data_IF_434443844843
#
_entry.id   IF_434443844843
#
_cell.length_a   1.000
_cell.length_b   1.000
_cell.length_c   1.000
_cell.angle_alpha   90.00
_cell.angle_beta   90.00
_cell.angle_gamma   90.00
#
_symmetry.space_group_name_H-M   'P 1'
#
loop_
_entity.id
_entity.type
_entity.pdbx_description
1 polymer ?
#
# COMPACT_ATOMS: atom_id res chain seq x y z
N UNK A 1 -6.87 20.56 7.85
CA UNK A 1 -5.86 19.57 8.52
C UNK A 1 -5.57 19.53 6.61
N UNK A 2 -4.36 19.18 6.64
CA UNK A 2 -3.39 18.93 5.08
C UNK A 2 -3.46 17.83 4.50
N UNK A 3 -3.51 17.05 3.57
CA UNK A 3 -3.33 15.95 3.97
C UNK A 3 -1.91 15.26 3.35
N UNK A 4 -1.15 14.23 4.10
CA UNK A 4 0.03 13.80 4.06
C UNK A 4 0.03 13.49 2.41
N UNK A 5 1.01 13.22 1.80
CA UNK A 5 1.74 12.43 0.46
C UNK A 5 2.83 11.70 0.75
N UNK A 6 2.95 10.61 0.52
CA UNK A 6 3.86 9.91 1.00
C UNK A 6 4.41 8.83 -0.32
N UNK A 7 5.59 8.15 -0.68
CA UNK A 7 5.91 7.75 -2.02
C UNK A 7 6.96 6.69 -1.49
N UNK A 8 6.37 5.03 -2.36
CA UNK A 8 7.49 4.40 -2.40
C UNK A 8 7.96 3.70 -4.13
N UNK A 9 9.07 3.59 -3.60
CA UNK A 9 10.11 3.12 -4.90
C UNK A 9 9.93 1.62 -4.97
N UNK A 10 9.50 1.29 -6.14
CA UNK A 10 9.29 -0.30 -6.52
C UNK A 10 10.25 -0.56 -7.05
N UNK A 11 10.50 -1.78 -6.96
CA UNK A 11 12.35 -2.07 -7.34
C UNK A 11 10.75 -4.14 -7.82
N UNK A 12 11.54 -4.72 -8.69
CA UNK A 12 11.60 -5.79 -9.11
C UNK A 12 12.87 -6.77 -9.32
N UNK A 13 12.18 -7.84 -8.45
CA UNK A 13 13.68 -8.77 -8.41
C UNK A 13 15.31 -7.72 -8.25
N UNK A 14 15.01 -7.31 -7.90
CA UNK A 14 16.02 -6.13 -7.19
C UNK A 14 16.25 -4.64 -8.03
N UNK A 15 15.76 -4.91 -9.19
CA UNK A 15 15.69 -3.94 -10.06
C UNK A 15 14.44 -2.80 -9.91
N UNK A 16 15.04 -1.12 -9.93
CA UNK A 16 14.22 -0.09 -9.84
C UNK A 16 13.05 -0.23 -11.47
N UNK A 17 11.82 0.05 -10.45
CA UNK A 17 11.01 0.11 -11.60
C UNK A 17 10.30 1.46 -11.64
N UNK A 18 9.89 2.10 -10.51
CA UNK A 18 9.91 3.26 -10.83
C UNK A 18 8.91 3.99 -9.07
N UNK A 19 8.87 5.26 -9.51
CA UNK A 19 8.25 5.91 -7.77
C UNK A 19 6.66 5.93 -8.23
N UNK A 20 5.74 5.48 -7.17
CA UNK A 20 4.22 5.84 -6.71
C UNK A 20 4.34 6.85 -5.61
N UNK A 21 3.45 7.67 -5.39
CA UNK A 21 2.97 8.45 -4.88
C UNK A 21 1.69 8.60 -4.08
N UNK A 22 1.40 8.57 -2.73
CA UNK A 22 0.09 8.62 -2.13
C UNK A 22 -0.61 10.14 -1.73
N UNK A 23 -1.89 10.08 -1.61
CA UNK A 23 -2.29 11.54 -1.02
C UNK A 23 -3.08 10.26 0.00
N UNK A 24 -2.88 10.73 1.31
CA UNK A 24 -3.76 10.19 2.42
C UNK A 24 -4.89 10.88 2.93
N UNK A 25 -5.73 10.62 3.54
CA UNK A 25 -6.99 11.59 3.36
C UNK A 25 -6.88 11.77 5.12
N UNK A 26 -6.21 12.40 5.73
CA UNK A 26 -5.73 12.93 7.36
C UNK A 26 -7.39 13.67 7.50
N UNK A 27 -7.61 14.25 7.07
CA UNK A 27 -9.22 15.10 7.09
C UNK A 27 -10.36 14.20 7.35
N UNK A 28 -10.13 12.76 6.78
CA UNK A 28 -11.56 12.01 6.75
C UNK A 28 -11.17 10.65 7.88
N UNK A 29 -9.87 10.20 7.88
CA UNK A 29 -9.20 8.58 8.41
C UNK A 29 -7.90 9.25 9.44
N UNK A 30 -8.09 10.22 10.12
CA UNK A 30 -6.46 10.64 10.95
C UNK A 30 -5.94 9.53 11.28
N UNK A 31 -6.59 8.63 12.12
CA UNK A 31 -5.50 7.30 12.45
C UNK A 31 -5.55 6.49 11.68
N UNK A 32 -5.88 5.98 10.74
CA UNK A 32 -5.69 5.33 10.22
C UNK A 32 -4.51 5.99 8.56
N UNK A 33 -4.70 7.22 8.24
CA UNK A 33 -3.49 8.03 7.41
C UNK A 33 -2.51 8.20 8.12
N UNK A 34 -2.42 8.19 9.61
CA UNK A 34 -1.00 8.46 10.05
C UNK A 34 -0.04 6.83 10.45
N UNK A 35 -1.05 6.10 10.32
CA UNK A 35 -0.37 4.79 10.84
C UNK A 35 -0.11 4.24 9.46
N UNK A 36 -0.45 4.57 8.41
CA UNK A 36 -0.03 4.40 6.79
C UNK A 36 1.18 5.26 6.81
N UNK A 37 1.26 6.46 6.78
CA UNK A 37 2.27 7.80 6.84
C UNK A 37 3.56 7.34 7.49
N UNK A 38 3.16 6.74 8.60
CA UNK A 38 4.57 7.18 9.91
C UNK A 38 5.43 5.34 10.08
N UNK A 39 4.54 4.49 8.78
CA UNK A 39 4.67 3.42 8.42
C UNK A 39 5.55 3.62 7.12
N UNK A 40 5.53 4.34 6.57
CA UNK A 40 6.27 4.80 4.93
C UNK A 40 7.40 5.58 5.78
N UNK A 41 7.30 6.51 6.31
CA UNK A 41 8.84 6.78 7.12
C UNK A 41 9.64 6.33 7.90
N UNK A 42 9.30 4.55 8.66
CA UNK A 42 9.75 4.04 9.01
C UNK A 42 10.08 4.70 10.60
N UNK A 43 9.64 5.81 10.63
CA UNK A 43 10.12 6.71 12.54
C UNK A 43 9.92 5.91 13.38
N UNK A 44 8.89 4.25 13.44
CA UNK A 44 8.64 3.56 14.86
C UNK A 44 9.69 2.34 14.75
N UNK A 45 10.45 2.60 13.80
CA UNK A 45 11.72 1.35 13.69
C UNK A 45 11.04 -0.02 13.02
N UNK A 46 9.76 0.23 12.35
CA UNK A 46 9.11 -0.47 12.17
C UNK A 46 8.32 0.59 10.56
N UNK A 47 8.15 -0.33 9.19
CA UNK A 47 7.72 0.32 8.46
C UNK A 47 7.82 -0.72 6.86
N UNK A 48 7.44 0.16 6.10
CA UNK A 48 7.16 -0.69 4.24
C UNK A 48 8.94 -0.90 3.49
N UNK A 49 9.95 -0.01 3.91
CA UNK A 49 11.13 -0.15 3.25
C UNK A 49 11.60 -1.68 3.23
N UNK A 50 11.86 -2.44 2.23
CA UNK A 50 12.32 -3.60 1.67
C UNK A 50 11.43 -4.50 2.16
N UNK A 51 9.86 -4.15 2.26
CA UNK A 51 8.99 -5.29 2.20
C UNK A 51 8.15 -5.60 0.76
N UNK A 52 7.91 -6.90 0.46
CA UNK A 52 7.26 -7.24 -0.58
C UNK A 52 5.90 -7.06 -0.82
N UNK A 53 5.21 -7.05 -1.67
CA UNK A 53 3.50 -7.44 -2.30
C UNK A 53 3.32 -8.92 -2.51
N UNK A 54 3.23 -9.53 -1.23
CA UNK A 54 2.88 -10.67 -1.35
C UNK A 54 2.01 -11.70 -2.19
N UNK A 55 1.05 -10.64 -2.36
CA UNK A 55 -0.48 -11.04 -3.31
C UNK A 55 -0.70 -9.88 -4.28
N UNK A 56 -0.71 -10.46 -5.57
CA UNK A 56 -1.10 -9.10 -6.88
C UNK A 56 -1.97 -10.20 -7.67
N UNK A 57 -3.20 -9.67 -8.27
CA UNK A 57 -4.30 -10.06 -9.25
C UNK A 57 -4.31 -8.91 -9.94
N UNK A 58 -4.09 -9.48 -10.98
CA UNK A 58 -4.63 -8.29 -12.04
C UNK A 58 -5.89 -7.91 -12.58
N UNK A 59 -6.02 -6.63 -12.68
CA UNK A 59 -7.20 -6.35 -12.61
C UNK A 59 -8.35 -6.32 -11.71
N UNK A 60 -7.66 -6.58 -10.13
CA UNK A 60 -8.65 -6.14 -8.89
C UNK A 60 -7.48 -5.87 -8.24
N UNK A 61 -6.33 -6.34 -7.56
CA UNK A 61 -5.43 -5.39 -6.35
C UNK A 61 -3.94 -6.03 -6.47
N UNK A 62 -2.87 -5.21 -5.63
CA UNK A 62 -2.13 -5.33 -5.27
C UNK A 62 -1.62 -4.93 -3.75
N UNK A 63 -1.32 -6.52 -2.90
CA UNK A 63 -1.77 -6.54 -1.35
C UNK A 63 0.01 -6.65 -1.25
N UNK A 64 0.45 -5.73 -0.17
CA UNK A 64 1.52 -5.63 0.74
C UNK A 64 1.53 -5.13 2.11
N UNK A 65 2.39 -4.89 2.55
CA UNK A 65 2.54 -4.17 3.94
C UNK A 65 2.51 -5.47 5.27
N UNK A 66 2.77 -6.61 4.92
CA UNK A 66 3.10 -7.42 5.55
C UNK A 66 4.49 -7.47 5.98
N UNK A 67 5.25 -7.08 7.14
CA UNK A 67 6.27 -6.41 6.91
C UNK A 67 6.96 -7.56 8.68
N UNK A 68 6.06 -8.24 9.04
CA UNK A 68 6.91 -9.55 9.87
C UNK A 68 6.63 -10.87 9.98
N UNK A 69 5.68 -11.27 8.40
CA UNK A 69 6.08 -12.64 8.48
C UNK A 69 5.86 -12.49 6.26
N UNK A 70 5.93 -11.42 6.01
CA UNK A 70 5.91 -11.90 4.34
C UNK A 70 4.84 -12.12 3.76
N UNK A 71 4.32 -12.84 4.45
CA UNK A 71 2.76 -14.05 3.92
C UNK A 71 1.64 -13.45 3.76
N UNK A 72 1.18 -12.55 4.50
CA UNK A 72 -0.02 -11.98 4.63
C UNK A 72 -0.72 -12.25 6.20
N UNK A 73 0.30 -13.00 7.03
CA UNK A 73 -0.48 -13.63 8.17
C UNK A 73 0.40 -12.29 9.42
N UNK A 74 1.26 -11.36 9.07
CA UNK A 74 1.80 -10.65 9.94
C UNK A 74 1.07 -9.07 9.62
N UNK A 75 0.77 -8.57 10.79
CA UNK A 75 0.66 -7.38 10.70
C UNK A 75 0.85 -6.65 11.73
N UNK A 76 1.20 -5.50 11.75
CA UNK A 76 1.67 -4.39 13.05
C UNK A 76 1.01 -3.17 12.42
N UNK A 77 0.78 -2.68 13.85
CA UNK A 77 -0.13 -0.46 13.35
C UNK A 77 1.25 -0.06 14.45
N UNK A 78 1.20 0.90 14.12
CA UNK A 78 2.29 1.85 14.95
C UNK A 78 1.20 2.36 16.41
N UNK A 79 0.11 1.62 16.63
CA UNK A 79 -0.65 1.58 17.95
C UNK A 79 -0.48 -0.19 18.07
N UNK A 80 -0.22 -0.92 18.22
CA UNK A 80 -0.22 -2.18 18.53
C UNK A 80 -0.44 -3.06 17.39
N UNK A 81 -1.08 -4.61 17.46
CA UNK A 81 -1.21 -5.40 17.06
C UNK A 81 -2.23 -5.10 16.10
N UNK A 82 -3.35 -4.51 16.41
CA UNK A 82 -4.81 -3.86 15.44
C UNK A 82 -5.26 -3.11 15.98
N UNK A 83 -5.92 -1.70 15.76
CA UNK A 83 -6.09 -0.91 15.80
C UNK A 83 -8.19 -0.83 14.96
N UNK A 84 -9.18 -0.38 15.94
CA UNK A 84 -10.75 -0.24 15.24
C UNK A 84 -10.41 0.50 13.84
N UNK A 85 -11.58 0.23 12.79
CA UNK A 85 -11.73 0.68 12.17
C UNK A 85 -12.32 2.17 12.27
N UNK A 86 -12.30 3.18 11.82
CA UNK A 86 -11.87 4.29 11.55
C UNK A 86 -13.45 4.98 11.66
N UNK A 87 -13.65 4.99 10.33
CA UNK A 87 -15.23 5.03 9.30
C UNK A 87 -15.01 4.66 8.00
N UNK A 88 -16.26 4.23 7.19
CA UNK A 88 -16.37 3.86 6.07
C UNK A 88 -16.84 4.80 4.78
N UNK A 89 -16.76 6.08 5.60
CA UNK A 89 -17.60 7.20 4.78
C UNK A 89 -16.60 7.14 3.20
N UNK A 90 -15.62 7.24 3.09
CA UNK A 90 -15.25 6.58 2.11
C UNK A 90 -15.12 5.64 0.74
N UNK A 91 -15.26 5.57 -0.10
CA UNK A 91 -15.66 4.11 -0.80
C UNK A 91 -14.60 4.07 -2.21
N UNK A 92 -13.92 2.63 -2.33
CA UNK A 92 -13.06 2.29 -2.90
C UNK A 92 -11.58 3.34 -2.64
N UNK A 93 -10.32 1.90 -2.27
CA UNK A 93 -9.54 2.48 -2.47
C UNK A 93 -8.28 0.86 -1.42
N UNK A 94 -8.07 0.08 -2.42
CA UNK A 94 -6.62 -0.54 -2.37
C UNK A 94 -6.01 -0.26 -3.20
N UNK A 95 -4.59 -0.23 -3.67
CA UNK A 95 -3.64 -0.49 -5.30
C UNK A 95 -5.02 -1.53 -6.21
N UNK A 96 -6.10 -0.57 -6.02
CA UNK A 96 -6.88 -1.03 -7.41
C UNK A 96 -6.90 -0.53 -8.74
N UNK A 97 -6.75 -2.07 -9.30
CA UNK A 97 -6.48 -1.62 -10.70
C UNK A 97 -8.07 -1.89 -11.49
N UNK A 98 -8.93 -1.90 -10.97
CA UNK A 98 -10.53 -2.17 -11.33
C UNK A 98 -11.42 -1.47 -10.08
N UNK A 99 -12.91 -0.99 -10.14
CA UNK A 99 -13.42 -0.92 -9.27
C UNK A 99 -14.11 -2.10 -8.50
N UNK A 100 -13.42 -1.78 -7.54
CA UNK A 100 -13.98 -2.94 -6.20
C UNK A 100 -15.26 -2.88 -5.18
N UNK A 101 -16.51 -2.45 -5.65
CA UNK A 101 -17.44 -2.09 -4.73
C UNK A 101 -18.25 -3.26 -3.86
N UNK A 102 -17.45 -4.30 -4.08
CA UNK A 102 -18.15 -5.59 -3.30
C UNK A 102 -17.27 -5.43 -1.87
N UNK A 103 -16.26 -4.32 -1.62
CA UNK A 103 -15.28 -4.30 -0.92
C UNK A 103 -16.06 -2.90 0.20
N UNK A 104 -16.49 -2.04 -0.36
CA UNK A 104 -17.27 -1.12 0.15
C UNK A 104 -17.79 -1.30 1.58
N UNK A 105 -17.62 -0.59 2.67
CA UNK A 105 -18.28 -0.79 4.12
C UNK A 105 -17.46 -1.95 4.48
N UNK A 106 -16.48 -2.74 4.23
CA UNK A 106 -15.80 -3.75 4.76
C UNK A 106 -13.93 -3.52 5.15
N UNK A 107 -13.89 -2.53 4.63
CA UNK A 107 -12.35 -1.96 4.94
C UNK A 107 -12.33 -0.22 4.55
N UNK A 108 -11.46 0.03 5.32
CA UNK A 108 -11.29 1.49 5.32
C UNK A 108 -10.42 1.91 4.32
N UNK A 109 -11.24 3.23 3.83
CA UNK A 109 -10.42 3.99 2.77
C UNK A 109 -9.74 4.46 3.25
N UNK A 110 -8.09 5.02 2.70
CA UNK A 110 -7.55 6.23 3.89
C UNK A 110 -6.53 6.66 2.50
N UNK A 111 -6.61 6.78 1.49
CA UNK A 111 -5.73 7.36 0.23
C UNK A 111 -6.10 7.03 -0.84
N UNK A 112 -5.25 7.88 -2.03
CA UNK A 112 -5.67 7.42 -3.10
C UNK A 112 -4.24 7.55 -4.10
N UNK A 113 -3.50 6.86 -4.95
CA UNK A 113 -2.60 7.22 -6.23
C UNK A 113 -2.36 8.57 -6.42
N UNK A 114 -1.37 9.51 -6.28
CA UNK A 114 -1.64 10.48 -6.84
C UNK A 114 -0.63 10.82 -8.63
N UNK A 115 0.56 10.43 -8.44
CA UNK A 115 1.53 10.08 -9.41
C UNK A 115 2.15 8.00 -9.35
N UNK A 116 2.09 8.04 -10.60
CA UNK A 116 2.78 6.60 -10.74
C UNK A 116 1.93 5.84 -11.09
N UNK A 117 0.60 5.60 -11.54
CA UNK A 117 -0.05 4.40 -11.91
C UNK A 117 0.32 3.88 -12.49
N UNK A 118 1.17 4.28 -14.01
CA UNK A 118 1.51 3.53 -14.78
C UNK A 118 2.70 2.61 -14.17
N UNK A 119 3.20 2.72 -12.80
CA UNK A 119 4.33 1.86 -12.36
C UNK A 119 3.37 0.95 -11.50
N UNK A 120 1.92 0.65 -11.02
CA UNK A 120 0.97 0.07 -10.49
C UNK A 120 0.79 -0.93 -11.59
N UNK A 121 0.21 -0.63 -12.92
CA UNK A 121 -0.28 -1.10 -14.16
C UNK A 121 1.07 -1.78 -14.55
N UNK A 122 1.86 -1.84 -14.26
CA UNK A 122 3.09 -2.53 -14.84
C UNK A 122 3.41 -3.63 -13.66
N UNK A 123 3.52 -3.27 -12.39
CA UNK A 123 3.80 -4.26 -11.50
C UNK A 123 2.35 -5.55 -11.41
N UNK A 124 1.37 -4.98 -12.17
CA UNK A 124 0.65 -6.17 -12.67
C UNK A 124 0.42 -7.32 -13.32
N UNK A 125 0.85 -6.08 -14.45
CA UNK A 125 1.29 -7.36 -15.91
C UNK A 125 2.35 -7.98 -15.91
N UNK A 126 3.27 -7.70 -14.61
CA UNK A 126 4.27 -8.81 -14.65
C UNK A 126 3.60 -10.49 -14.02
N UNK A 127 2.69 -10.80 -12.81
CA UNK A 127 2.35 -11.21 -12.30
C UNK A 127 1.50 -13.04 -13.12
N UNK A 128 0.91 -11.64 -14.10
CA UNK A 128 -0.25 -12.17 -15.40
C UNK A 128 0.23 -13.17 -15.93
N UNK A 129 1.71 -13.11 -16.46
CA UNK A 129 2.69 -13.82 -17.97
C UNK A 129 2.70 -15.29 -17.42
N UNK A 130 3.22 -16.00 -16.36
CA UNK A 130 4.21 -17.37 -16.45
C UNK A 130 4.21 -17.79 -14.88
N UNK A 131 3.15 -17.70 -13.88
CA UNK A 131 3.17 -18.27 -12.63
C UNK A 131 4.48 -18.17 -11.73
N UNK A 132 5.28 -17.72 -12.54
CA UNK A 132 6.49 -17.36 -11.60
C UNK A 132 6.50 -16.30 -10.93
N UNK A 133 6.40 -16.01 -9.90
CA UNK A 133 6.18 -14.92 -9.23
C UNK A 133 7.83 -13.95 -9.51
N UNK A 134 7.27 -12.88 -9.66
CA UNK A 134 8.85 -11.44 -9.43
C UNK A 134 8.62 -11.18 -8.36
N UNK A 135 9.45 -11.16 -7.18
CA UNK A 135 9.70 -10.17 -6.91
C UNK A 135 9.82 -9.39 -6.80
N UNK A 136 8.47 -8.34 -5.88
CA UNK A 136 8.07 -6.99 -6.36
C UNK A 136 8.12 -6.45 -4.53
N UNK A 137 9.10 -5.36 -4.50
CA UNK A 137 9.60 -5.02 -3.31
C UNK A 137 9.65 -3.32 -3.11
N UNK A 138 9.43 -2.80 -1.92
CA UNK A 138 9.27 -1.13 -1.99
C UNK A 138 11.57 -1.48 -1.61
N UNK A 139 11.51 -0.93 -2.30
CA UNK A 139 13.03 -0.48 -2.35
C UNK A 139 13.16 0.45 -1.10
N UNK A 140 12.10 1.56 -1.54
CA UNK A 140 12.45 2.93 -0.61
C UNK A 140 10.93 3.64 -0.44
N UNK A 141 10.76 4.45 1.12
CA UNK A 141 9.69 5.09 1.06
C UNK A 141 9.86 6.14 1.98
N UNK A 142 9.06 7.10 1.89
CA UNK A 142 8.90 8.10 3.10
C UNK A 142 7.98 9.26 2.96
N UNK A 143 7.49 9.78 3.40
CA UNK A 143 6.52 11.69 2.95
C UNK A 143 7.43 12.57 2.42
N UNK A 144 6.37 13.23 1.61
CA UNK A 144 6.56 14.24 1.24
C UNK A 144 6.42 15.40 1.78
#
# INVERSE_FOLDING_TARGET
>A
MVNPTVFFDIAVDGEPLGCVSFELFADQVPKTAENFRALSTGEKEIGYKGTCFHRIIPGFMCQGGDFTRHDGTGCKSIYREKFDDENFTLKHFFICTAKTEWLDGKHVVFGKAKEGMNIVEAVERLESRNGKTSKITIADCGQI
#
